data_IF_209098471887
#
_entry.id   IF_209098471887
#
_cell.length_a   1.000
_cell.length_b   1.000
_cell.length_c   1.000
_cell.angle_alpha   90.00
_cell.angle_beta   90.00
_cell.angle_gamma   90.00
#
_symmetry.space_group_name_H-M   'P 1'
#
loop_
_entity.id
_entity.type
_entity.pdbx_description
1 polymer ?
#
# COMPACT_ATOMS: atom_id res chain seq x y z
N UNK A 1 -4.79 -32.46 -14.40
CA UNK A 1 -3.70 -31.67 -15.46
C UNK A 1 -3.20 -30.67 -14.79
N UNK A 2 -1.85 -31.04 -14.66
CA UNK A 2 -0.96 -29.75 -14.14
C UNK A 2 -1.10 -28.21 -14.38
N UNK A 3 -1.47 -27.65 -13.91
CA UNK A 3 -1.70 -26.01 -13.55
C UNK A 3 -0.40 -25.50 -13.63
N UNK A 4 -0.32 -25.54 -15.09
CA UNK A 4 1.56 -24.87 -15.35
C UNK A 4 0.77 -23.50 -16.22
N UNK A 5 1.88 -22.54 -16.15
CA UNK A 5 1.58 -21.29 -16.95
C UNK A 5 2.30 -21.72 -18.16
N UNK A 6 2.00 -20.94 -19.51
CA UNK A 6 2.68 -21.34 -20.48
C UNK A 6 3.88 -20.20 -20.54
N UNK A 7 5.05 -20.58 -21.42
CA UNK A 7 6.38 -19.27 -21.33
C UNK A 7 5.68 -18.15 -21.74
N UNK A 8 4.47 -17.99 -22.31
CA UNK A 8 4.20 -16.57 -22.97
C UNK A 8 3.89 -15.93 -21.58
N UNK A 9 2.94 -16.80 -20.75
CA UNK A 9 2.08 -15.89 -19.60
C UNK A 9 3.16 -15.38 -18.06
N UNK A 10 4.48 -16.46 -18.02
CA UNK A 10 5.49 -16.40 -17.93
C UNK A 10 6.23 -15.30 -17.96
N UNK A 11 7.19 -14.70 -19.31
CA UNK A 11 7.16 -13.61 -19.90
C UNK A 11 6.45 -12.70 -19.90
N UNK A 12 5.01 -12.41 -19.80
CA UNK A 12 4.48 -11.21 -19.73
C UNK A 12 4.26 -10.62 -18.42
N UNK A 13 4.01 -11.56 -17.62
CA UNK A 13 4.25 -11.60 -15.84
C UNK A 13 5.17 -10.82 -15.45
N UNK A 14 6.91 -11.48 -15.92
CA UNK A 14 7.79 -10.91 -15.32
C UNK A 14 8.06 -9.77 -15.91
N UNK A 15 7.53 -8.64 -16.97
CA UNK A 15 7.28 -7.25 -17.47
C UNK A 15 6.06 -6.39 -16.85
N UNK A 16 5.53 -7.31 -16.47
CA UNK A 16 4.69 -6.19 -15.44
C UNK A 16 5.25 -5.56 -14.10
N UNK A 17 4.46 -4.21 -13.81
CA UNK A 17 5.13 -3.85 -12.68
C UNK A 17 4.41 -3.75 -10.97
N UNK A 18 5.24 -4.25 -10.05
CA UNK A 18 4.24 -4.74 -8.87
C UNK A 18 4.89 -6.73 -8.83
N UNK A 19 3.80 -6.79 -7.55
CA UNK A 19 4.21 -8.43 -6.73
C UNK A 19 3.18 -8.87 -7.38
N UNK A 20 3.45 -10.01 -8.43
CA UNK A 20 2.81 -11.19 -9.02
C UNK A 20 2.61 -12.35 -8.80
N UNK A 21 1.81 -13.32 -8.58
CA UNK A 21 1.51 -14.39 -8.12
C UNK A 21 0.65 -15.50 -8.95
N UNK A 22 0.86 -16.68 -8.47
CA UNK A 22 -0.40 -17.77 -9.01
C UNK A 22 -0.35 -19.03 -7.85
N UNK A 23 -1.08 -18.95 -7.35
CA UNK A 23 -1.34 -20.49 -6.70
C UNK A 23 -2.62 -21.50 -7.22
N UNK A 24 -2.35 -22.89 -6.70
CA UNK A 24 -3.23 -23.52 -7.11
C UNK A 24 -4.55 -23.77 -6.40
N UNK A 25 -5.23 -24.87 -6.34
CA UNK A 25 -6.63 -25.18 -5.85
C UNK A 25 -6.41 -25.06 -4.15
N UNK A 26 -4.92 -25.72 -3.74
CA UNK A 26 -4.26 -26.03 -2.46
C UNK A 26 -3.63 -24.59 -1.92
N UNK A 27 -3.68 -23.52 -2.64
CA UNK A 27 -3.10 -22.19 -1.82
C UNK A 27 -1.25 -22.69 -2.38
N UNK A 28 -1.18 -23.57 -3.09
CA UNK A 28 0.46 -23.56 -3.55
C UNK A 28 0.85 -22.68 -4.44
N UNK A 29 1.66 -22.35 -4.11
CA UNK A 29 2.87 -21.15 -5.40
C UNK A 29 2.92 -22.20 -6.26
N UNK A 30 2.39 -21.88 -7.82
CA UNK A 30 2.74 -21.88 -9.32
C UNK A 30 3.66 -21.16 -9.81
N UNK A 31 3.75 -19.89 -9.38
CA UNK A 31 4.83 -18.79 -9.77
C UNK A 31 4.31 -17.64 -9.13
N UNK A 32 5.56 -16.84 -9.31
CA UNK A 32 6.01 -16.00 -8.52
C UNK A 32 7.05 -14.94 -9.58
N UNK A 33 6.34 -13.56 -9.62
CA UNK A 33 7.49 -12.56 -9.96
C UNK A 33 8.64 -12.34 -9.40
N UNK A 34 9.80 -12.05 -9.95
CA UNK A 34 11.17 -11.70 -9.08
C UNK A 34 10.88 -10.81 -7.96
N UNK A 35 9.98 -10.09 -8.45
CA UNK A 35 9.92 -8.46 -7.43
C UNK A 35 9.55 -8.87 -6.08
N UNK A 36 8.35 -9.92 -5.96
CA UNK A 36 7.26 -10.43 -5.36
C UNK A 36 8.57 -11.53 -4.38
N UNK A 37 9.53 -11.99 -4.82
CA UNK A 37 10.45 -12.91 -4.57
C UNK A 37 11.77 -12.37 -3.54
N UNK A 38 11.73 -10.90 -3.71
CA UNK A 38 12.79 -9.82 -3.28
C UNK A 38 12.22 -9.19 -2.18
N UNK A 39 10.44 -9.61 -2.46
CA UNK A 39 9.59 -8.36 -1.83
C UNK A 39 10.09 -9.60 -0.23
N UNK A 40 10.08 -10.98 0.01
CA UNK A 40 9.64 -11.96 0.55
C UNK A 40 10.80 -12.40 1.22
N UNK A 41 12.12 -12.01 0.86
CA UNK A 41 13.31 -12.42 0.85
C UNK A 41 13.90 -13.86 0.71
N UNK A 42 13.64 -14.49 -0.87
CA UNK A 42 14.53 -15.48 -1.30
C UNK A 42 15.00 -15.16 -2.37
N UNK A 43 15.84 -16.24 -2.31
CA UNK A 43 17.07 -15.62 -3.69
C UNK A 43 16.39 -15.50 -4.82
N UNK A 44 15.74 -16.36 -5.64
CA UNK A 44 15.08 -16.85 -6.25
C UNK A 44 13.52 -16.71 -6.40
N UNK A 45 12.69 -16.24 -7.13
CA UNK A 45 11.29 -16.32 -7.25
C UNK A 45 10.75 -17.68 -7.36
N UNK A 46 11.65 -18.52 -8.06
CA UNK A 46 11.13 -19.81 -8.28
C UNK A 46 11.48 -20.69 -7.16
N UNK A 47 11.97 -20.37 -6.40
CA UNK A 47 11.94 -20.99 -4.33
C UNK A 47 10.53 -20.85 -4.25
N UNK A 48 9.61 -20.09 -4.47
CA UNK A 48 7.61 -19.94 -4.19
C UNK A 48 7.95 -20.84 -4.52
N UNK A 49 7.71 -21.35 -5.68
CA UNK A 49 7.55 -22.71 -6.44
C UNK A 49 6.90 -24.42 -5.66
N UNK A 50 5.59 -24.87 -5.53
CA UNK A 50 5.55 -26.01 -4.66
C UNK A 50 5.67 -25.73 -3.39
N UNK A 51 6.44 -24.52 -2.82
CA UNK A 51 5.16 -23.78 -1.50
C UNK A 51 3.92 -23.49 -1.20
N UNK A 52 3.91 -23.32 0.39
CA UNK A 52 2.80 -22.52 0.64
C UNK A 52 3.21 -21.33 1.30
N UNK A 53 1.77 -20.27 1.62
CA UNK A 53 2.48 -18.88 2.68
C UNK A 53 3.35 -19.50 4.09
N UNK A 54 2.50 -20.68 4.67
CA UNK A 54 3.45 -21.27 5.94
C UNK A 54 4.94 -21.73 5.54
N UNK A 55 5.45 -21.51 4.41
CA UNK A 55 7.14 -22.19 4.18
C UNK A 55 7.65 -21.37 3.72
N UNK A 56 7.08 -19.82 3.85
CA UNK A 56 7.62 -18.61 3.05
C UNK A 56 9.14 -17.90 4.23
N UNK A 57 10.01 -17.66 3.90
CA UNK A 57 11.02 -17.60 4.87
C UNK A 57 11.16 -15.64 5.51
N UNK A 58 9.76 -15.39 5.28
CA UNK A 58 9.16 -14.12 5.97
C UNK A 58 8.83 -13.91 6.50
N UNK A 59 8.57 -12.89 7.61
CA UNK A 59 8.17 -12.96 8.76
C UNK A 59 6.00 -12.74 8.16
N UNK A 60 5.83 -12.55 7.42
CA UNK A 60 4.37 -12.26 6.47
C UNK A 60 3.53 -13.97 7.15
N UNK A 61 4.65 -15.03 7.29
CA UNK A 61 4.40 -16.28 7.60
C UNK A 61 3.11 -16.08 8.68
N UNK A 62 3.50 -14.89 9.65
CA UNK A 62 2.39 -15.11 10.81
C UNK A 62 0.85 -14.65 10.25
N UNK A 63 0.37 -14.25 9.18
CA UNK A 63 -0.64 -14.06 8.41
C UNK A 63 -0.88 -15.24 7.49
N UNK A 64 -0.21 -16.64 7.00
CA UNK A 64 -0.48 -17.29 6.19
C UNK A 64 -1.98 -18.00 6.20
N UNK A 65 -2.26 -17.98 7.51
CA UNK A 65 -4.24 -18.81 7.51
C UNK A 65 -4.63 -17.87 7.41
N UNK A 66 -4.93 -16.42 7.44
CA UNK A 66 -5.48 -14.92 6.45
C UNK A 66 -5.13 -15.29 5.16
N UNK A 67 -4.07 -15.81 4.54
CA UNK A 67 -4.28 -15.65 3.30
C UNK A 67 -4.71 -16.82 2.43
N UNK A 68 -4.59 -18.13 3.10
CA UNK A 68 -5.12 -19.10 2.75
C UNK A 68 -6.81 -18.94 2.60
N UNK A 69 -7.27 -18.29 4.00
CA UNK A 69 -8.98 -18.09 3.79
C UNK A 69 -9.48 -17.26 3.08
N UNK A 70 -8.65 -16.36 2.93
CA UNK A 70 -8.50 -15.14 1.44
C UNK A 70 -8.91 -15.95 0.20
N UNK A 71 -7.96 -16.53 -0.18
CA UNK A 71 -7.37 -17.54 -1.52
C UNK A 71 -9.18 -18.39 -1.49
N UNK A 72 -8.82 -19.26 -0.70
CA UNK A 72 -10.41 -20.24 -0.45
C UNK A 72 -11.82 -19.20 -0.47
N UNK A 73 -12.07 -17.98 -0.41
CA UNK A 73 -13.08 -17.25 -0.28
C UNK A 73 -12.66 -17.11 -1.67
N UNK A 74 -11.76 -16.58 -2.46
CA UNK A 74 -11.44 -16.34 -4.16
C UNK A 74 -12.39 -17.22 -4.70
N UNK A 75 -11.62 -18.62 -4.27
CA UNK A 75 -11.92 -19.46 -5.53
C UNK A 75 -13.62 -20.11 -5.33
N UNK A 76 -13.89 -19.84 -3.97
CA UNK A 76 -15.42 -20.79 -3.65
C UNK A 76 -16.64 -19.93 -4.20
N UNK A 77 -16.37 -18.30 -4.21
CA UNK A 77 -16.98 -17.21 -4.48
C UNK A 77 -16.88 -16.81 -5.99
N UNK A 78 -15.50 -17.36 -6.37
CA UNK A 78 -15.42 -16.52 -7.78
C UNK A 78 -15.08 -15.30 -8.20
N UNK A 79 -15.10 -14.76 -6.75
CA UNK A 79 -14.94 -12.77 -6.76
C UNK A 79 -13.76 -12.87 -5.80
N UNK A 80 -13.37 -11.47 -6.54
CA UNK A 80 -11.94 -11.24 -6.44
C UNK A 80 -11.67 -9.91 -5.10
N UNK A 81 -10.97 -10.34 -4.39
CA UNK A 81 -10.95 -9.53 -2.69
C UNK A 81 -9.76 -8.69 -3.36
N UNK A 82 -9.88 -6.88 -1.98
CA UNK A 82 -9.04 -6.06 -2.13
C UNK A 82 -8.16 -6.92 -0.57
N UNK A 83 -6.86 -6.62 -0.01
CA UNK A 83 -6.71 -6.89 0.87
C UNK A 83 -5.49 -5.77 0.85
N UNK A 84 -5.56 -5.15 1.99
CA UNK A 84 -4.68 -4.34 2.79
C UNK A 84 -3.56 -4.73 3.71
N UNK A 85 -2.16 -5.35 3.32
CA UNK A 85 -1.16 -6.18 4.12
C UNK A 85 -0.56 -4.93 4.93
N UNK A 86 0.21 -4.92 6.07
CA UNK A 86 0.87 -4.12 6.62
C UNK A 86 1.92 -5.34 7.22
N UNK A 87 3.04 -5.46 7.18
CA UNK A 87 3.90 -6.40 7.58
C UNK A 87 5.54 -5.99 8.13
N UNK A 88 5.99 -6.91 8.41
CA UNK A 88 7.10 -6.66 8.77
C UNK A 88 7.89 -7.42 8.10
N UNK A 89 8.89 -6.95 6.59
CA UNK A 89 9.56 -7.72 6.02
C UNK A 89 11.09 -8.24 5.84
N UNK A 90 11.87 -8.81 5.52
CA UNK A 90 13.03 -9.09 5.14
C UNK A 90 14.38 -8.04 5.47
N UNK A 91 13.94 -7.15 4.83
CA UNK A 91 14.72 -5.68 4.81
C UNK A 91 14.82 -5.39 5.98
N UNK A 92 14.26 -5.63 7.12
CA UNK A 92 13.90 -5.47 8.34
C UNK A 92 12.77 -4.21 8.56
N UNK A 93 11.86 -3.72 7.73
CA UNK A 93 11.00 -2.69 7.63
C UNK A 93 9.59 -2.97 7.35
N UNK A 94 9.10 -2.28 7.86
CA UNK A 94 7.20 -2.31 7.84
C UNK A 94 6.77 -1.78 6.63
N UNK A 95 5.95 -2.41 5.74
CA UNK A 95 5.62 -2.17 4.57
C UNK A 95 4.23 -2.51 4.38
N UNK A 96 3.73 -1.38 3.70
CA UNK A 96 1.97 -1.24 3.56
C UNK A 96 1.93 -1.94 2.07
N UNK A 97 0.85 -2.91 1.67
CA UNK A 97 0.68 -3.38 0.11
C UNK A 97 -0.98 -3.35 0.23
N UNK A 98 -1.20 -3.12 -0.74
CA UNK A 98 -2.82 -3.91 -0.82
C UNK A 98 -2.68 -4.88 -2.39
N UNK A 99 -2.90 -5.58 -2.12
CA UNK A 99 -3.31 -7.01 -2.43
C UNK A 99 -4.41 -7.46 -3.20
N UNK A 100 -4.65 -7.33 -4.91
CA UNK A 100 -5.79 -7.99 -5.03
C UNK A 100 -5.63 -9.88 -5.75
N UNK A 101 -6.37 -10.26 -5.21
CA UNK A 101 -6.56 -12.24 -5.45
C UNK A 101 -7.87 -11.96 -6.10
N UNK A 102 -7.71 -12.39 -7.39
CA UNK A 102 -8.66 -13.00 -8.34
C UNK A 102 -8.54 -14.31 -8.16
N UNK A 103 -9.51 -14.83 -9.44
CA UNK A 103 -9.96 -16.45 -9.60
C UNK A 103 -9.11 -16.57 -10.46
N UNK A 104 -8.20 -17.37 -10.64
CA UNK A 104 -7.85 -18.35 -12.03
C UNK A 104 -8.28 -19.44 -12.28
N UNK A 105 -8.80 -18.87 -13.75
CA UNK A 105 -9.80 -19.94 -14.74
C UNK A 105 -8.87 -20.15 -15.85
N UNK A 106 -9.18 -21.62 -16.10
CA UNK A 106 -8.59 -22.20 -17.52
C UNK A 106 -9.58 -21.71 -18.57
N UNK A 107 -9.45 -22.17 -19.48
CA UNK A 107 -9.85 -22.05 -21.01
C UNK A 107 -11.78 -22.49 -21.02
N UNK A 108 -11.62 -23.53 -20.18
CA UNK A 108 -13.29 -23.54 -19.97
C UNK A 108 -13.43 -22.60 -18.70
N UNK A 109 -13.28 -21.89 -18.19
CA UNK A 109 -13.85 -20.69 -17.13
C UNK A 109 -13.70 -21.51 -15.78
N UNK A 110 -13.02 -22.88 -15.32
CA UNK A 110 -13.59 -23.72 -14.48
C UNK A 110 -12.15 -22.66 -13.62
N UNK A 111 -12.43 -22.74 -12.13
CA UNK A 111 -11.22 -21.89 -11.15
C UNK A 111 -10.26 -23.22 -11.12
N UNK A 112 -9.07 -22.79 -10.89
CA UNK A 112 -7.67 -23.69 -11.24
C UNK A 112 -7.18 -23.24 -10.22
N UNK A 113 -6.98 -22.15 -9.36
CA UNK A 113 -6.62 -21.33 -8.03
C UNK A 113 -6.96 -20.27 -7.59
N UNK A 114 -5.82 -19.39 -7.70
CA UNK A 114 -5.73 -17.86 -7.44
C UNK A 114 -4.50 -16.80 -7.99
N UNK A 115 -5.01 -15.62 -8.21
CA UNK A 115 -3.93 -14.83 -8.99
C UNK A 115 -3.82 -13.34 -7.95
N UNK A 116 -2.53 -13.27 -7.70
CA UNK A 116 -2.66 -12.41 -6.90
C UNK A 116 -1.86 -10.86 -7.86
N UNK A 117 -2.18 -10.23 -7.07
CA UNK A 117 -1.13 -8.38 -7.62
C UNK A 117 -1.33 -7.65 -6.31
N UNK A 118 0.07 -7.21 -6.16
CA UNK A 118 0.25 -6.73 -5.13
C UNK A 118 0.99 -5.28 -5.68
N UNK A 119 0.55 -4.18 -4.79
CA UNK A 119 1.05 -2.92 -4.95
C UNK A 119 1.66 -2.41 -3.11
N UNK A 120 3.11 -1.60 -3.39
CA UNK A 120 3.66 -0.73 -2.28
C UNK A 120 2.71 0.34 -2.78
N UNK A 121 1.80 0.89 -1.14
CA UNK A 121 1.02 2.02 -0.59
C UNK A 121 2.09 3.11 -0.49
N UNK A 122 3.19 2.65 -0.27
CA UNK A 122 4.54 3.97 0.09
C UNK A 122 4.55 4.79 -1.22
N UNK A 123 4.18 4.20 -2.37
CA UNK A 123 4.34 4.94 -3.63
C UNK A 123 3.12 5.27 -4.22
N UNK A 124 1.89 5.00 -3.39
CA UNK A 124 0.64 5.02 -4.15
C UNK A 124 0.12 6.42 -3.68
N UNK A 125 -0.47 7.35 -4.67
CA UNK A 125 -0.79 8.85 -4.55
C UNK A 125 -2.23 9.22 -4.20
N UNK A 126 -2.78 7.90 -3.34
CA UNK A 126 -4.17 7.80 -3.01
C UNK A 126 -4.82 9.26 -2.53
N UNK A 127 -3.88 9.84 -1.44
CA UNK A 127 -4.31 11.29 -1.37
C UNK A 127 -4.47 11.93 -2.04
N UNK A 128 -3.24 12.35 -2.75
CA UNK A 128 -3.05 13.46 -3.83
C UNK A 128 -4.12 12.92 -5.23
N UNK A 129 -4.67 12.07 -5.51
CA UNK A 129 -5.79 12.08 -6.03
C UNK A 129 -6.76 12.29 -5.91
N UNK A 130 -7.30 12.28 -4.67
CA UNK A 130 -8.43 12.60 -4.15
C UNK A 130 -8.40 14.42 -4.43
N UNK A 131 -7.36 14.83 -3.91
CA UNK A 131 -6.95 16.18 -3.94
C UNK A 131 -7.10 16.85 -5.44
N UNK A 132 -6.44 16.43 -6.24
CA UNK A 132 -6.49 16.79 -7.45
C UNK A 132 -7.72 16.88 -8.11
N UNK A 133 -8.86 15.64 -8.08
CA UNK A 133 -10.17 15.37 -8.07
C UNK A 133 -11.10 16.65 -7.26
N UNK A 134 -10.91 16.89 -6.07
CA UNK A 134 -11.44 18.02 -5.36
C UNK A 134 -11.18 19.23 -6.23
N UNK A 135 -9.72 19.85 -6.54
CA UNK A 135 -9.35 20.75 -7.27
C UNK A 135 -9.72 20.91 -8.67
N UNK A 136 -10.23 19.87 -9.81
CA UNK A 136 -10.66 19.52 -10.76
C UNK A 136 -12.43 19.75 -11.02
N UNK A 137 -13.35 19.62 -9.39
CA UNK A 137 -14.43 19.73 -9.69
C UNK A 137 -14.53 21.63 -8.63
N UNK A 138 -13.55 22.23 -8.61
CA UNK A 138 -13.84 23.44 -7.76
C UNK A 138 -14.02 23.34 -6.28
N UNK A 139 -13.98 22.42 -5.90
CA UNK A 139 -14.34 22.65 -4.28
C UNK A 139 -13.00 23.02 -3.28
N UNK A 140 -12.14 22.98 -3.89
CA UNK A 140 -10.51 23.68 -2.88
C UNK A 140 -10.72 25.05 -3.83
N UNK A 141 -10.19 26.07 -2.76
CA UNK A 141 -9.80 27.40 -3.52
C UNK A 141 -8.60 27.35 -4.88
N UNK A 142 -8.85 27.92 -5.80
CA UNK A 142 -8.13 27.90 -7.60
C UNK A 142 -6.66 28.04 -6.72
N UNK A 143 -5.70 27.40 -6.42
CA UNK A 143 -4.42 27.87 -6.15
C UNK A 143 -3.85 28.57 -7.49
N UNK A 144 -3.42 29.64 -8.02
CA UNK A 144 -2.94 30.02 -8.96
C UNK A 144 -1.81 28.64 -8.89
N UNK A 145 -1.71 28.07 -9.58
CA UNK A 145 -0.35 27.25 -10.55
C UNK A 145 0.21 28.50 -11.13
N UNK A 146 1.28 29.60 -10.17
CA UNK A 146 2.53 29.65 -10.62
C UNK A 146 3.29 28.98 -11.43
N UNK A 147 3.32 28.70 -12.92
CA UNK A 147 4.02 27.73 -14.01
C UNK A 147 5.68 28.38 -13.72
N UNK A 148 5.92 28.46 -12.49
CA UNK A 148 7.30 28.67 -12.47
C UNK A 148 8.08 27.28 -11.65
N UNK A 149 8.78 27.04 -13.07
CA UNK A 149 10.09 26.11 -12.93
C UNK A 149 11.06 26.19 -11.89
N UNK A 150 10.68 27.33 -10.80
CA UNK A 150 11.41 27.51 -9.78
C UNK A 150 12.00 25.90 -8.75
N UNK A 151 12.44 25.27 -8.97
CA UNK A 151 13.44 24.04 -8.34
C UNK A 151 12.96 24.34 -6.73
N UNK A 152 11.93 24.31 -6.40
CA UNK A 152 11.24 24.67 -4.81
C UNK A 152 11.82 23.35 -4.14
N UNK A 153 13.38 23.36 -3.42
CA UNK A 153 13.37 22.52 -2.56
C UNK A 153 12.64 21.66 -1.56
N UNK A 154 11.76 20.81 -1.71
CA UNK A 154 10.81 20.15 -0.98
C UNK A 154 11.09 20.08 0.65
N UNK A 155 10.16 20.63 0.95
CA UNK A 155 10.69 21.03 3.04
C UNK A 155 11.49 19.36 3.23
N UNK A 156 12.41 20.17 3.82
CA UNK A 156 13.27 18.30 4.74
C UNK A 156 12.29 18.64 6.18
N UNK A 157 11.53 17.23 6.34
CA UNK A 157 11.22 16.72 7.40
C UNK A 157 11.53 16.08 8.38
N UNK A 158 11.72 16.32 9.53
CA UNK A 158 12.37 14.94 10.38
C UNK A 158 10.76 13.76 10.58
N UNK A 159 11.59 12.95 11.21
CA UNK A 159 10.51 11.71 10.86
C UNK A 159 9.17 12.45 12.02
N UNK A 160 9.16 12.84 12.65
CA UNK A 160 8.28 13.16 13.87
C UNK A 160 7.37 14.29 13.19
N UNK A 161 7.66 14.89 12.47
CA UNK A 161 7.42 16.58 11.53
C UNK A 161 6.29 15.53 10.31
N UNK A 162 7.18 14.40 9.76
CA UNK A 162 6.61 13.54 8.90
C UNK A 162 5.78 12.96 9.39
N UNK A 163 5.53 12.09 10.88
CA UNK A 163 4.41 11.34 11.53
C UNK A 163 2.94 12.47 11.64
N UNK A 164 3.43 13.15 12.65
CA UNK A 164 2.26 14.75 12.47
C UNK A 164 2.10 15.18 11.22
N UNK A 165 1.98 15.44 10.37
CA UNK A 165 1.97 15.86 8.81
C UNK A 165 0.88 14.82 8.50
N UNK A 166 1.39 13.63 8.34
CA UNK A 166 0.59 12.56 7.78
C UNK A 166 -0.43 12.13 8.56
N UNK A 167 -0.34 12.39 9.78
CA UNK A 167 -1.79 11.89 10.77
C UNK A 167 -2.71 13.35 10.64
N UNK A 168 -1.91 14.55 10.32
CA UNK A 168 -2.78 15.90 10.03
C UNK A 168 -3.73 15.43 8.81
N UNK A 169 -2.75 14.71 7.81
CA UNK A 169 -3.66 15.03 6.56
C UNK A 169 -4.86 13.77 6.36
N UNK A 170 -4.36 13.14 7.40
CA UNK A 170 -5.69 11.60 7.68
C UNK A 170 -6.88 12.75 8.62
N UNK A 171 -6.58 13.69 8.75
CA UNK A 171 -7.66 14.50 9.56
C UNK A 171 -7.97 14.07 11.36
N UNK A 172 -6.66 13.69 11.31
CA UNK A 172 -6.77 13.36 12.98
C UNK A 172 -6.43 14.66 13.92
N UNK A 173 -7.57 14.99 15.05
CA UNK A 173 -7.25 15.71 16.02
C UNK A 173 -5.84 15.49 16.69
N UNK A 174 -5.26 17.10 17.18
CA UNK A 174 -4.21 16.62 17.83
C UNK A 174 -4.45 16.10 18.82
N UNK A 175 -5.12 15.23 19.71
CA UNK A 175 -5.36 14.72 21.11
C UNK A 175 -5.34 13.23 20.28
N UNK A 176 -5.26 12.52 19.37
CA UNK A 176 -5.42 11.52 18.99
C UNK A 176 -3.53 10.96 18.10
N UNK A 177 -3.26 12.42 18.06
CA UNK A 177 -2.53 12.37 17.17
C UNK A 177 -1.00 12.10 18.61
N UNK A 178 -1.52 12.78 19.38
CA UNK A 178 -0.38 12.80 20.80
C UNK A 178 -0.69 11.60 21.56
N UNK A 179 -2.00 10.89 21.45
CA UNK A 179 -1.67 9.66 21.36
C UNK A 179 -1.58 8.31 20.85
N UNK A 180 -1.19 8.71 19.40
CA UNK A 180 -0.29 7.63 18.56
C UNK A 180 1.26 8.10 18.57
N UNK A 181 1.39 9.16 18.74
CA UNK A 181 2.57 9.56 18.89
C UNK A 181 3.37 9.15 19.94
N UNK A 182 2.50 9.06 21.34
CA UNK A 182 3.10 8.94 22.47
C UNK A 182 3.71 10.40 23.15
N UNK A 183 2.83 11.38 22.77
CA UNK A 183 3.31 12.72 23.10
C UNK A 183 2.61 13.73 23.85
N UNK A 184 3.02 14.99 24.29
CA UNK A 184 1.63 15.40 24.69
C UNK A 184 1.45 16.35 23.46
N UNK A 185 -0.14 17.35 23.98
CA UNK A 185 -0.97 18.14 22.80
C UNK A 185 0.08 19.10 22.45
N UNK A 186 0.52 19.39 23.61
CA UNK A 186 1.30 21.14 23.34
C UNK A 186 2.61 20.57 22.20
N UNK A 187 2.77 19.37 22.78
CA UNK A 187 4.45 19.00 21.66
C UNK A 187 3.71 19.02 19.75
N UNK A 188 2.89 18.16 19.72
CA UNK A 188 1.92 18.64 18.94
C UNK A 188 1.18 19.60 17.95
N UNK A 189 1.04 21.14 18.38
CA UNK A 189 1.06 22.02 17.97
C UNK A 189 2.14 22.81 18.18
N UNK A 190 3.38 22.27 18.48
CA UNK A 190 4.30 22.47 18.42
C UNK A 190 5.24 22.52 16.70
N UNK A 191 4.92 20.24 16.35
CA UNK A 191 5.46 19.93 15.11
C UNK A 191 4.36 20.96 14.51
N UNK A 192 3.29 20.81 14.38
CA UNK A 192 2.52 22.08 13.41
C UNK A 192 2.75 23.35 13.35
N UNK A 193 3.35 24.17 14.54
CA UNK A 193 3.09 25.20 14.14
C UNK A 193 4.90 25.31 13.06
N UNK A 194 6.06 24.57 13.52
CA UNK A 194 7.18 24.08 13.07
C UNK A 194 6.82 23.62 11.17
N UNK A 195 5.91 23.39 11.09
CA UNK A 195 5.22 22.78 9.73
C UNK A 195 4.83 24.05 8.82
N UNK A 196 3.94 24.58 9.36
CA UNK A 196 3.53 25.71 9.19
C UNK A 196 5.16 26.70 8.06
N UNK A 197 5.98 26.95 9.21
CA UNK A 197 6.90 27.39 9.17
C UNK A 197 7.82 27.32 7.35
N UNK A 198 7.62 25.90 8.15
CA UNK A 198 8.69 24.95 6.49
C UNK A 198 7.86 25.13 5.52
N UNK A 199 7.01 25.23 5.12
CA UNK A 199 6.12 25.41 4.04
C UNK A 199 5.26 26.88 3.95
N UNK A 200 5.40 27.48 4.75
CA UNK A 200 4.85 28.80 4.90
C UNK A 200 3.81 29.39 4.46
N UNK A 201 3.27 28.62 5.05
CA UNK A 201 1.31 28.20 5.37
C UNK A 201 1.23 29.26 6.11
N UNK A 202 0.21 30.09 6.18
CA UNK A 202 -0.43 30.95 6.78
C UNK A 202 -1.68 30.36 7.99
N UNK A 203 -1.95 29.28 7.39
CA UNK A 203 -3.30 28.90 7.86
C UNK A 203 -2.80 26.83 8.00
N UNK A 204 -3.69 26.28 8.96
CA UNK A 204 -3.53 24.44 9.20
C UNK A 204 -4.35 24.04 7.89
N UNK A 205 -5.16 24.49 7.25
CA UNK A 205 -6.02 24.24 5.76
C UNK A 205 -4.70 24.34 4.66
N UNK A 206 -4.34 26.36 4.88
CA UNK A 206 -3.26 26.22 4.20
C UNK A 206 -2.28 25.12 3.80
N UNK A 207 -1.72 25.02 5.16
CA UNK A 207 -0.30 23.83 4.98
C UNK A 207 -0.90 22.45 4.13
N UNK A 208 -1.96 22.02 4.52
CA UNK A 208 -2.33 20.81 4.18
C UNK A 208 -2.46 20.65 2.99
N UNK A 209 -3.25 21.71 2.11
CA UNK A 209 -3.18 21.84 0.81
C UNK A 209 -1.85 21.74 0.38
N UNK A 210 -1.28 22.84 0.83
CA UNK A 210 0.45 22.66 0.22
C UNK A 210 1.09 21.87 0.47
N UNK A 211 0.87 21.19 1.29
CA UNK A 211 1.14 19.42 1.53
C UNK A 211 1.15 18.20 0.53
N UNK A 212 -0.31 18.43 -0.04
CA UNK A 212 -0.68 17.50 -1.09
C UNK A 212 0.02 18.26 -2.65
N UNK A 213 -0.23 19.21 -2.69
CA UNK A 213 0.50 20.10 -3.89
C UNK A 213 1.58 19.52 -3.95
N UNK A 214 2.59 19.05 -3.19
CA UNK A 214 4.10 18.75 -3.39
C UNK A 214 4.29 17.11 -3.02
N UNK A 215 3.25 17.10 -2.81
CA UNK A 215 3.52 15.02 -2.99
C UNK A 215 3.46 14.52 -1.76
N UNK A 216 3.36 15.57 -0.68
CA UNK A 216 3.44 14.42 1.11
C UNK A 216 1.84 13.65 1.29
N UNK A 217 0.83 13.50 0.88
CA UNK A 217 -0.04 12.96 0.40
C UNK A 217 0.31 11.08 0.22
N UNK A 218 1.14 11.16 -0.60
CA UNK A 218 1.58 9.65 -0.86
C UNK A 218 2.91 8.74 -0.23
N UNK A 219 3.39 9.69 0.86
CA UNK A 219 3.89 9.36 1.41
C UNK A 219 3.69 8.55 3.15
N UNK A 220 3.52 7.39 3.58
CA UNK A 220 3.38 6.80 4.85
C UNK A 220 4.45 6.43 5.75
N UNK A 221 4.91 7.35 6.84
CA UNK A 221 5.74 7.28 7.57
C UNK A 221 5.82 5.75 8.03
N UNK A 222 6.99 5.08 7.57
CA UNK A 222 7.28 3.38 7.55
C UNK A 222 7.08 3.37 9.53
N UNK A 223 7.65 4.37 10.35
CA UNK A 223 7.69 4.01 11.94
C UNK A 223 6.36 4.56 12.68
N UNK A 224 4.84 4.94 11.89
CA UNK A 224 3.63 4.69 12.43
C UNK A 224 3.42 3.12 12.30
N UNK A 225 3.59 2.10 11.23
CA UNK A 225 3.20 0.79 11.10
C UNK A 225 3.88 0.19 12.14
N UNK A 226 3.11 -0.41 13.20
CA UNK A 226 3.54 -1.14 13.95
C UNK A 226 2.46 -2.48 14.24
N UNK A 227 1.70 -2.46 13.66
CA UNK A 227 0.74 -3.81 13.92
C UNK A 227 0.86 -4.42 12.61
N UNK A 228 1.19 -5.50 12.97
CA UNK A 228 0.89 -6.95 11.67
C UNK A 228 -0.26 -7.25 11.21
N UNK A 229 -0.92 -7.13 10.00
CA UNK A 229 -2.37 -7.13 9.90
C UNK A 229 -2.72 -7.49 8.67
N UNK A 230 -3.30 -8.77 7.64
CA UNK A 230 -4.44 -8.37 6.58
C UNK A 230 -5.43 -8.64 6.66
N UNK A 231 -6.16 -8.07 6.17
CA UNK A 231 -7.25 -7.03 6.22
C UNK A 231 -7.90 -6.89 4.62
N UNK A 232 -9.41 -7.52 4.58
CA UNK A 232 -10.01 -7.36 3.36
C UNK A 232 -10.92 -5.89 3.55
N UNK A 233 -10.47 -5.48 2.41
CA UNK A 233 -11.30 -3.90 1.88
C UNK A 233 -12.70 -4.44 1.84
N UNK A 234 -13.53 -3.98 2.33
CA UNK A 234 -14.86 -4.17 1.16
C UNK A 234 -15.38 -2.90 0.53
N UNK A 235 -15.60 -3.71 -0.76
CA UNK A 235 -16.20 -2.43 -1.39
C UNK A 235 -17.64 -2.36 -1.39
N UNK A 236 -17.65 -1.28 -0.90
CA UNK A 236 -19.18 -0.65 -0.17
C UNK A 236 -19.93 -0.21 -1.77
N UNK A 237 -19.71 -0.79 -2.82
CA UNK A 237 -20.54 -0.77 -4.04
C UNK A 237 -20.34 -2.19 -4.97
N UNK A 238 -20.97 -3.11 -3.73
CA UNK A 238 -21.75 -4.21 -4.62
C UNK A 238 -23.32 -4.20 -4.19
N UNK A 239 -23.76 -3.50 -4.16
CA UNK A 239 -25.24 -2.99 -4.58
C UNK A 239 -25.98 -3.59 -5.86
#
# INVERSE_FOLDING_TARGET
MSTQLTTEQILLFKQLPGYWGCKDLNSVFVYANDAYGELIGVDSAEECVGRTDFEMPSPTVACAGDFQEQDRYVMETGRSLKVLDIHPYPDGRWHAHIFTKSPWRDAEGRIQGTIFYGQDLTDTAILEVGHWVCRATGLTSPFKTSNSHNTTQLPKLTTRESETLFLMLYGKKPQHIARVMGISIKTVEGYEARLRNKFSAHSKENLLDLALDLGFGSVIPKTLLKTQLSVVLKNEHAA
#
